data_IF_313743360749
#
_entry.id   IF_313743360749
#
_cell.length_a   1.000
_cell.length_b   1.000
_cell.length_c   1.000
_cell.angle_alpha   90.00
_cell.angle_beta   90.00
_cell.angle_gamma   90.00
#
_symmetry.space_group_name_H-M   'P 1'
#
loop_
_entity.id
_entity.type
_entity.pdbx_description
1 polymer ?
#
# COMPACT_ATOMS: atom_id res chain seq x y z
N UNK A 1 -9.08 18.30 13.40
CA UNK A 1 -9.68 17.90 11.59
C UNK A 1 -8.79 18.66 11.03
N UNK A 2 -8.03 18.14 10.13
CA UNK A 2 -6.93 18.97 8.90
C UNK A 2 -8.13 18.51 7.44
N UNK A 3 -8.28 20.32 7.36
CA UNK A 3 -8.94 20.38 6.18
C UNK A 3 -8.31 19.40 4.81
N UNK A 4 -7.62 19.46 4.88
CA UNK A 4 -6.31 18.77 3.84
C UNK A 4 -6.92 17.22 3.05
N UNK A 5 -7.55 16.28 4.53
CA UNK A 5 -7.63 15.07 4.18
C UNK A 5 -9.28 14.52 3.78
N UNK A 6 -9.48 15.21 2.61
CA UNK A 6 -11.28 15.36 2.30
C UNK A 6 -11.51 14.03 1.82
N UNK A 7 -12.42 13.35 2.67
CA UNK A 7 -12.91 12.18 2.26
C UNK A 7 -11.42 11.13 3.34
N UNK A 8 -10.71 11.34 3.48
CA UNK A 8 -9.65 10.46 4.37
C UNK A 8 -8.80 10.92 5.57
N UNK A 9 -7.96 10.33 5.77
CA UNK A 9 -6.44 10.50 7.01
C UNK A 9 -5.27 10.42 6.22
N UNK A 10 -4.72 10.57 7.22
CA UNK A 10 -3.21 11.14 6.87
C UNK A 10 -2.11 9.75 6.18
N UNK A 11 -3.09 8.13 6.29
CA UNK A 11 -2.37 7.49 5.56
C UNK A 11 -2.82 7.77 3.85
N UNK A 12 -3.75 8.11 3.35
CA UNK A 12 -3.93 8.79 2.14
C UNK A 12 -5.25 8.78 1.20
N UNK A 13 -6.10 8.06 2.23
CA UNK A 13 -7.06 7.63 2.49
C UNK A 13 -7.91 7.45 3.34
N UNK A 14 -9.44 6.90 3.21
CA UNK A 14 -10.32 6.57 3.66
C UNK A 14 -9.78 5.50 4.51
N UNK A 15 -9.68 5.09 6.15
CA UNK A 15 -9.25 4.28 6.68
C UNK A 15 -10.77 2.87 6.82
N UNK A 16 -11.20 2.30 5.70
CA UNK A 16 -11.62 1.61 5.73
C UNK A 16 -11.17 -0.03 5.74
N UNK A 17 -11.75 -1.15 5.81
CA UNK A 17 -11.30 -2.42 5.03
C UNK A 17 -11.20 -2.76 3.68
N UNK A 18 -11.90 -1.69 2.70
CA UNK A 18 -12.02 -1.98 1.41
C UNK A 18 -11.35 -1.21 0.82
N UNK A 19 -10.38 0.19 1.17
CA UNK A 19 -9.79 1.15 0.70
C UNK A 19 -7.97 0.38 1.36
N UNK A 20 -7.90 -0.26 2.20
CA UNK A 20 -6.56 -0.76 2.91
C UNK A 20 -6.49 -1.83 1.99
N UNK A 21 -7.38 -3.01 1.92
CA UNK A 21 -6.76 -3.66 0.31
C UNK A 21 -7.09 -3.60 -1.05
N UNK A 22 -7.49 -2.27 -1.44
CA UNK A 22 -7.92 -2.29 -2.94
C UNK A 22 -6.87 -0.98 -3.14
N UNK A 23 -6.09 -0.29 -2.83
CA UNK A 23 -4.66 0.70 -3.17
C UNK A 23 -3.86 -0.16 -2.94
N UNK A 24 -2.92 0.71 -3.86
CA UNK A 24 -3.05 1.78 -4.74
C UNK A 24 -4.09 1.46 -5.98
N UNK A 25 -4.37 0.41 -6.20
CA UNK A 25 -5.47 -0.11 -7.02
C UNK A 25 -5.68 -1.84 -6.95
N UNK A 26 -6.97 -2.53 -7.15
CA UNK A 26 -6.96 -3.97 -6.88
C UNK A 26 -6.35 -4.61 -7.13
N UNK A 27 -5.75 -5.39 -6.74
CA UNK A 27 -4.39 -6.05 -7.57
C UNK A 27 -4.38 -7.36 -6.16
N UNK A 28 -3.96 -8.64 -6.52
CA UNK A 28 -3.74 -9.46 -5.81
C UNK A 28 -2.60 -9.36 -4.84
N UNK A 29 -1.63 -8.67 -5.09
CA UNK A 29 -0.25 -8.23 -4.36
C UNK A 29 -1.31 -6.19 -4.12
N UNK A 30 -1.44 -6.25 -2.75
CA UNK A 30 -1.73 -4.78 -2.24
C UNK A 30 -0.44 -4.01 -2.63
N UNK A 31 0.51 -4.62 -3.21
CA UNK A 31 2.05 -3.41 -2.98
C UNK A 31 2.42 -2.76 -4.11
N UNK A 32 1.79 -3.72 -5.03
CA UNK A 32 2.11 -3.74 -6.49
C UNK A 32 1.25 -2.48 -7.10
N UNK A 33 1.73 -1.72 -7.73
CA UNK A 33 1.22 -0.56 -8.89
C UNK A 33 1.14 -0.83 -10.05
N UNK A 34 0.05 -0.29 -11.26
CA UNK A 34 0.08 -0.47 -12.30
C UNK A 34 1.27 -1.06 -13.41
N UNK A 35 2.62 -0.39 -13.19
CA UNK A 35 3.71 -0.62 -13.24
C UNK A 35 4.38 -1.76 -13.00
N UNK A 36 5.22 -2.48 -14.02
CA UNK A 36 5.80 -4.07 -13.57
C UNK A 36 6.90 -3.25 -12.42
N UNK A 37 7.23 -4.06 -11.45
CA UNK A 37 8.53 -3.93 -10.50
C UNK A 37 8.53 -2.70 -10.14
N UNK A 38 7.25 -2.23 -9.86
CA UNK A 38 7.37 -1.00 -8.91
C UNK A 38 6.19 -1.32 -7.67
N UNK A 39 6.64 -0.97 -6.96
CA UNK A 39 6.11 -1.35 -5.65
C UNK A 39 5.38 -0.10 -4.52
N UNK A 40 4.13 -0.20 -3.49
CA UNK A 40 4.04 0.99 -3.00
C UNK A 40 4.39 0.82 -1.62
N UNK A 41 5.27 1.49 -0.98
CA UNK A 41 5.98 0.81 0.66
C UNK A 41 5.05 1.98 1.59
N UNK A 42 3.99 2.85 1.32
CA UNK A 42 3.81 3.91 2.19
C UNK A 42 2.72 3.30 3.43
N UNK A 43 1.83 4.02 4.06
CA UNK A 43 1.27 3.79 4.88
C UNK A 43 -0.39 3.75 3.85
N UNK A 44 -0.27 4.04 2.92
CA UNK A 44 -1.21 4.18 2.48
C UNK A 44 -1.49 2.18 1.64
N UNK A 45 -1.06 1.65 2.28
CA UNK A 45 -0.89 -0.10 1.97
C UNK A 45 -1.18 -0.71 2.99
N UNK A 46 -1.87 -2.02 3.16
CA UNK A 46 -1.31 -2.98 4.52
C UNK A 46 -0.60 -3.02 5.16
N UNK A 47 -0.09 -2.91 6.58
CA UNK A 47 -1.30 -2.61 7.63
C UNK A 47 -1.74 -1.41 7.72
N UNK A 48 -1.33 -0.55 7.23
CA UNK A 48 -1.75 0.85 7.24
C UNK A 48 -0.27 1.68 7.97
N UNK A 49 -0.79 2.95 8.54
CA UNK A 49 -0.11 3.54 9.11
C UNK A 49 0.65 3.43 10.58
N UNK A 50 1.87 3.69 10.81
CA UNK A 50 2.33 3.15 11.89
C UNK A 50 3.85 3.44 12.01
N UNK A 51 4.54 3.44 13.06
CA UNK A 51 6.36 3.36 13.13
C UNK A 51 6.81 1.51 13.29
N UNK A 52 5.69 0.69 12.63
CA UNK A 52 6.35 -0.89 12.36
C UNK A 52 7.11 -1.54 11.55
N UNK A 53 6.90 0.03 10.38
CA UNK A 53 7.97 -0.84 8.81
C UNK A 53 7.16 -1.58 8.39
N UNK A 54 5.79 -2.34 8.40
CA UNK A 54 5.87 -3.76 7.85
C UNK A 54 5.37 -3.19 6.39
N UNK A 55 4.54 -2.37 6.01
CA UNK A 55 4.15 -1.68 4.24
C UNK A 55 5.57 -1.75 3.35
N UNK A 56 6.90 -1.29 3.68
CA UNK A 56 7.77 -1.97 3.43
C UNK A 56 8.39 -3.28 3.43
N UNK A 57 8.30 -3.59 4.56
CA UNK A 57 8.62 -5.20 4.68
C UNK A 57 7.89 -5.81 2.89
N UNK A 58 6.65 -6.30 3.27
CA UNK A 58 5.84 -6.28 2.61
C UNK A 58 5.64 -6.09 0.72
N UNK A 59 6.19 -5.06 0.66
CA UNK A 59 6.59 -3.92 -0.78
C UNK A 59 7.77 -5.28 -1.31
N UNK A 60 9.16 -4.76 -0.46
CA UNK A 60 9.78 -5.57 -0.58
C UNK A 60 9.96 -7.14 -0.74
N UNK A 61 9.05 -7.76 0.31
CA UNK A 61 8.54 -9.42 -0.47
C UNK A 61 8.05 -9.24 -1.44
N UNK A 62 7.49 -8.65 -1.82
CA UNK A 62 6.51 -8.35 -3.19
C UNK A 62 7.43 -8.17 -4.31
N UNK A 63 8.41 -7.25 -4.37
CA UNK A 63 9.54 -7.13 -5.49
C UNK A 63 10.62 -8.53 -5.79
N UNK A 64 10.84 -9.04 -4.36
CA UNK A 64 11.47 -10.59 -4.12
C UNK A 64 10.78 -11.28 -5.12
N UNK A 65 9.84 -12.14 -4.95
CA UNK A 65 9.20 -12.36 -5.49
C UNK A 65 8.63 -12.62 -6.79
N UNK A 66 8.76 -11.13 -7.18
CA UNK A 66 8.49 -11.28 -8.79
C UNK A 66 9.87 -11.26 -9.67
N UNK A 67 10.75 -11.01 -9.11
CA UNK A 67 12.27 -11.57 -9.38
C UNK A 67 12.49 -12.57 -9.32
N UNK A 68 11.89 -13.77 -8.90
CA UNK A 68 11.77 -15.14 -8.82
C UNK A 68 11.14 -15.46 -9.75
N UNK A 69 10.07 -15.18 -10.41
CA UNK A 69 9.30 -15.66 -11.33
C UNK A 69 9.86 -15.26 -12.56
N UNK A 70 10.51 -14.50 -13.00
CA UNK A 70 11.37 -14.16 -14.14
C UNK A 70 12.96 -14.90 -14.63
#
# INVERSE_FOLDING_TARGET
>A
YNPNYIGGDINGGVADLTQLWTRPVPRWTPYATPLEGVYLCSSSTPPGGGVHGMCGYHAACAGLAYLASG
#
